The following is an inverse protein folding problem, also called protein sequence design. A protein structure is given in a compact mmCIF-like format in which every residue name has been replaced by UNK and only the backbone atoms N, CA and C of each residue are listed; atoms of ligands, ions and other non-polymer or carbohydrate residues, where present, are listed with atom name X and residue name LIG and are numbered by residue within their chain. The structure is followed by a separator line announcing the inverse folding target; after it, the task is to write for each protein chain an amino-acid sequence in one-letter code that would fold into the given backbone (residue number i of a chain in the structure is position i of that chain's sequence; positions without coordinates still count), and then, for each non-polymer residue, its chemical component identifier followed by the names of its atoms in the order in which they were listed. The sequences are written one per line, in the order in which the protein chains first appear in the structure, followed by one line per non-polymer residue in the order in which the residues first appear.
data_IF_422064947929
#
_entry.id   IF_422064947929
#
_cell.length_a   1.000
_cell.length_b   1.000
_cell.length_c   1.000
_cell.angle_alpha   90.00
_cell.angle_beta   90.00
_cell.angle_gamma   90.00
#
_symmetry.space_group_name_H-M   'P 1'
#
loop_
_entity.id
_entity.type
_entity.pdbx_description
1 polymer ?
#
# COMPACT_ATOMS: atom_id res chain seq x y z
N UNK A 1 -8.93 27.79 3.76
CA UNK A 1 -9.65 26.60 3.04
C UNK A 1 -8.49 26.13 2.84
N UNK A 2 -7.83 25.11 3.41
CA UNK A 2 -6.78 24.67 2.97
C UNK A 2 -7.09 22.76 2.34
N UNK A 3 -7.82 22.99 1.29
CA UNK A 3 -7.93 21.77 0.55
C UNK A 3 -6.98 20.68 0.37
N UNK A 4 -6.03 19.87 0.85
CA UNK A 4 -5.09 18.81 0.69
C UNK A 4 -5.51 17.90 -0.40
N UNK A 5 -4.31 18.36 -1.62
CA UNK A 5 -4.31 17.53 -2.81
C UNK A 5 -3.25 15.90 -2.09
N UNK A 6 -3.99 15.08 -2.53
CA UNK A 6 -3.45 13.73 -2.18
C UNK A 6 -2.51 13.44 -3.91
N UNK A 7 -3.37 13.84 -5.12
CA UNK A 7 -2.90 13.69 -6.17
C UNK A 7 -2.99 14.39 -7.08
N UNK A 8 -1.42 15.06 -7.38
CA UNK A 8 -1.57 15.93 -8.49
C UNK A 8 -1.98 15.96 -9.87
N UNK A 9 -1.51 14.87 -10.64
CA UNK A 9 -1.61 14.15 -11.22
C UNK A 9 -3.35 14.25 -12.29
N UNK A 10 -4.16 13.70 -10.80
CA UNK A 10 -5.73 13.89 -11.44
C UNK A 10 -6.35 14.94 -10.31
N UNK A 11 -5.67 15.73 -9.83
CA UNK A 11 -6.76 16.62 -8.59
C UNK A 11 -7.01 16.32 -7.51
N UNK A 12 -7.10 15.17 -7.20
CA UNK A 12 -7.61 14.17 -6.00
C UNK A 12 -7.32 14.77 -4.99
N UNK A 13 -8.32 15.20 -4.06
CA UNK A 13 -8.05 15.58 -2.50
C UNK A 13 -8.40 14.76 -1.72
N UNK A 14 -8.11 14.90 -0.39
CA UNK A 14 -8.22 14.25 0.59
C UNK A 14 -9.47 13.55 0.73
N UNK A 15 -10.58 14.66 0.72
CA UNK A 15 -12.09 14.61 1.14
C UNK A 15 -12.37 13.92 -0.09
N UNK A 16 -11.83 13.98 -0.98
CA UNK A 16 -12.85 12.58 -2.50
C UNK A 16 -12.24 11.39 -1.79
N UNK A 17 -11.18 11.08 -1.45
CA UNK A 17 -10.70 10.03 -0.82
C UNK A 17 -11.36 9.34 0.18
N UNK A 18 -11.53 10.44 1.08
CA UNK A 18 -12.38 9.86 2.58
C UNK A 18 -14.09 9.78 2.07
N UNK A 19 -14.30 10.35 1.03
CA UNK A 19 -16.28 9.84 0.36
C UNK A 19 -16.23 8.66 -0.37
N UNK A 20 -15.24 8.15 -0.88
CA UNK A 20 -14.71 7.31 -1.59
C UNK A 20 -14.51 5.90 -0.45
N UNK A 21 -13.74 6.10 0.39
CA UNK A 21 -13.89 5.42 1.22
C UNK A 21 -15.36 5.18 2.13
N UNK A 22 -15.60 6.06 2.24
CA UNK A 22 -17.35 5.82 2.86
C UNK A 22 -18.60 5.35 1.87
N UNK A 23 -17.81 5.41 0.48
CA UNK A 23 -18.59 4.45 -0.39
C UNK A 23 -18.74 3.26 -0.65
N UNK A 24 -17.49 3.04 -0.12
CA UNK A 24 -17.03 1.13 0.28
C UNK A 24 -16.23 0.98 -0.87
N UNK A 25 -15.66 2.12 -1.45
CA UNK A 25 -13.60 1.88 -1.70
C UNK A 25 -12.85 1.94 -1.19
N UNK A 26 -12.94 0.31 0.39
CA UNK A 26 -11.79 0.21 0.95
C UNK A 26 -10.17 -0.56 0.03
N UNK A 27 -9.96 -0.13 -0.75
CA UNK A 27 -8.57 -0.27 -0.80
C UNK A 27 -7.98 0.78 -2.51
N UNK A 28 -6.67 0.83 -2.32
CA UNK A 28 -6.14 1.88 -3.09
C UNK A 28 -6.65 1.56 -4.59
N UNK A 29 -6.91 0.54 -5.01
CA UNK A 29 -7.20 -0.11 -6.11
C UNK A 29 -8.87 0.42 -6.56
N UNK A 30 -9.28 0.57 -6.05
CA UNK A 30 -10.97 1.00 -5.82
C UNK A 30 -11.05 2.25 -5.73
N UNK A 31 -10.06 2.99 -5.35
CA UNK A 31 -10.18 4.33 -5.11
C UNK A 31 -9.38 4.56 -6.16
N UNK A 32 -8.59 3.97 -7.21
CA UNK A 32 -8.27 4.01 -8.32
C UNK A 32 -9.09 4.00 -9.49
N UNK A 33 -9.74 3.25 -9.41
CA UNK A 33 -11.42 2.75 -10.37
C UNK A 33 -12.63 3.83 -10.10
N UNK A 34 -12.34 4.80 -9.51
CA UNK A 34 -13.44 5.41 -8.63
C UNK A 34 -12.96 6.57 -9.17
N UNK A 35 -11.66 7.38 -8.77
CA UNK A 35 -11.27 8.63 -8.99
C UNK A 35 -10.21 8.32 -9.79
N UNK A 36 -9.53 7.49 -10.16
CA UNK A 36 -8.18 7.31 -11.27
C UNK A 36 -7.01 7.86 -10.74
N UNK A 37 -6.77 8.35 -8.81
CA UNK A 37 -5.99 8.23 -8.11
C UNK A 37 -4.82 7.24 -8.14
N UNK A 38 -3.45 7.43 -8.73
CA UNK A 38 -2.60 6.60 -8.51
C UNK A 38 -2.21 6.10 -9.99
N UNK A 39 -2.98 5.55 -11.00
CA UNK A 39 -2.55 4.61 -12.16
C UNK A 39 -2.07 5.80 -13.30
N UNK A 40 -1.63 6.84 -12.92
CA UNK A 40 -0.38 8.06 -13.67
C UNK A 40 0.90 7.15 -12.47
N UNK A 41 1.76 8.62 -12.27
CA UNK A 41 2.68 8.46 -11.70
C UNK A 41 3.03 7.63 -10.27
N UNK A 42 1.87 7.18 -9.70
CA UNK A 42 1.90 6.29 -9.15
C UNK A 42 2.37 7.13 -7.14
N UNK A 43 2.88 8.11 -7.12
CA UNK A 43 3.29 8.49 -5.94
C UNK A 43 2.56 9.05 -4.77
N UNK A 44 0.62 9.07 -5.26
CA UNK A 44 -0.12 9.00 -4.19
C UNK A 44 -0.28 7.91 -3.55
N UNK A 45 -0.37 6.35 -4.30
CA UNK A 45 -0.89 5.62 -3.40
C UNK A 45 -0.51 5.06 -2.08
N UNK A 46 0.55 5.37 -1.67
CA UNK A 46 1.03 5.03 -0.64
C UNK A 46 0.62 6.03 0.50
N UNK A 47 0.38 7.50 -0.33
CA UNK A 47 -0.38 8.36 0.73
C UNK A 47 -1.92 8.32 1.07
N UNK A 48 -2.40 7.30 0.12
CA UNK A 48 -3.82 6.58 0.15
C UNK A 48 -4.11 5.58 0.97
N UNK A 49 -3.09 4.43 0.87
CA UNK A 49 -2.79 3.38 1.66
C UNK A 49 -3.05 3.69 3.24
N UNK A 50 -2.15 5.01 3.32
CA UNK A 50 -2.09 5.64 5.08
C UNK A 50 -3.44 6.46 5.46
N UNK A 51 -4.10 7.01 4.01
CA UNK A 51 -5.19 7.27 4.65
C UNK A 51 -6.46 6.55 5.02
N UNK A 52 -6.58 5.14 4.50
CA UNK A 52 -7.32 3.98 4.29
C UNK A 52 -6.89 3.49 5.11
N UNK A 53 -5.86 4.03 6.52
CA UNK A 53 -5.35 2.71 8.04
C UNK A 53 -5.17 1.12 7.31
N UNK A 54 -4.18 1.67 6.13
CA UNK A 54 -3.84 0.36 5.61
C UNK A 54 -2.37 0.54 5.90
N UNK A 55 -1.46 1.42 6.76
CA UNK A 55 0.03 1.35 6.57
C UNK A 55 0.71 0.72 7.60
N UNK A 56 -0.24 -0.31 7.99
CA UNK A 56 0.50 -1.28 8.81
C UNK A 56 0.63 -2.87 7.84
N UNK A 57 1.77 -2.94 6.74
CA UNK A 57 2.28 -3.77 6.66
C UNK A 57 3.68 -3.76 7.70
N UNK A 58 3.43 -4.35 9.09
CA UNK A 58 4.64 -4.59 10.12
C UNK A 58 5.92 -4.71 9.35
N UNK A 59 6.35 -4.59 7.96
CA UNK A 59 7.98 -4.87 7.97
C UNK A 59 8.66 -3.69 7.61
N UNK A 60 8.03 -2.47 7.87
CA UNK A 60 8.81 -1.04 7.24
C UNK A 60 9.56 -0.25 8.49
N UNK A 61 8.98 -0.79 10.02
CA UNK A 61 9.87 -0.14 10.78
C UNK A 61 11.37 -1.02 11.32
N UNK A 62 11.49 -1.71 9.87
CA UNK A 62 12.93 -2.83 10.17
C UNK A 62 13.84 -2.26 9.02
N UNK A 63 13.37 -1.09 8.26
CA UNK A 63 13.76 -0.50 7.48
C UNK A 63 14.97 0.71 7.45
N UNK A 64 13.68 1.42 8.09
CA UNK A 64 14.39 2.93 8.43
C UNK A 64 15.06 3.14 10.15
N UNK A 65 14.57 2.16 10.77
CA UNK A 65 16.15 1.93 11.65
C UNK A 65 17.47 1.02 11.75
N UNK A 66 18.13 2.07 10.36
CA UNK A 66 19.56 1.15 9.54
C UNK A 66 20.10 -0.14 10.53
N UNK A 67 20.46 -1.01 10.02
CA UNK A 67 22.02 -1.94 9.65
C UNK A 67 21.63 -2.54 8.55
N UNK A 68 22.27 -2.61 7.10
CA UNK A 68 22.88 -3.20 7.02
C UNK A 68 21.90 -4.52 6.25
N UNK A 69 21.81 -4.55 4.94
CA UNK A 69 21.66 -5.39 3.75
C UNK A 69 21.93 -7.15 4.03
N UNK A 70 21.16 -8.00 4.19
CA UNK A 70 21.10 -9.19 4.13
C UNK A 70 19.94 -9.58 3.24
N UNK A 71 19.94 -9.92 1.97
CA UNK A 71 19.12 -10.57 0.95
C UNK A 71 18.80 -11.93 1.66
N UNK A 72 17.35 -12.07 1.44
CA UNK A 72 16.81 -13.73 1.37
C UNK A 72 16.02 -13.46 1.14
N UNK A 73 15.76 -13.90 -0.37
CA UNK A 73 14.82 -14.69 -1.14
C UNK A 73 15.44 -15.55 -1.66
N UNK A 74 15.30 -16.72 -1.79
CA UNK A 74 14.17 -17.48 -1.44
C UNK A 74 14.15 -18.65 -0.54
N UNK A 75 12.79 -19.33 -0.24
CA UNK A 75 12.54 -20.23 0.12
C UNK A 75 12.15 -20.96 -1.07
N UNK A 76 12.91 -21.65 -2.50
CA UNK A 76 12.78 -23.06 -2.91
C UNK A 76 13.53 -23.39 -2.42
N UNK A 77 12.78 -25.09 -2.40
CA UNK A 77 13.18 -26.60 -2.47
C UNK A 77 13.48 -27.16 -0.78
N UNK A 78 13.15 -28.00 -0.40
CA UNK A 78 13.73 -29.40 -0.17
C UNK A 78 12.77 -30.59 0.56
N UNK A 79 12.53 -31.24 -0.27
CA UNK A 79 11.65 -32.74 0.29
C UNK A 79 12.67 -33.11 2.02
N UNK A 80 11.57 -33.56 2.60
CA UNK A 80 12.04 -34.72 2.66
C UNK A 80 10.91 -35.54 3.91
N UNK A 81 10.95 -37.05 3.90
CA UNK A 81 9.21 -37.84 3.72
C UNK A 81 9.96 -37.97 5.75
N UNK A 82 8.75 -38.57 6.68
CA UNK A 82 9.09 -39.81 7.06
C UNK A 82 7.90 -41.18 7.17
N UNK A 83 7.87 -41.90 6.96
CA UNK A 83 7.16 -43.42 7.02
C UNK A 83 7.91 -44.22 7.20
N UNK A 84 7.97 -44.62 8.48
CA UNK A 84 8.56 -45.86 9.40
C UNK A 84 7.67 -46.70 9.89
N UNK A 85 6.93 -47.35 9.44
CA UNK A 85 6.02 -48.30 10.36
C UNK A 85 5.48 -50.00 8.90
#
# INVERSE_FOLDING_TARGET
MNRVFVCNCFGVTEAQVKKHAEDGACTPRQIASACKAGTDCGSCVRRIQALLGRSACPRRELVEQGDSAVALAPQAESAELPEAA
#
